data_IF_283905194474
#
_entry.id   IF_283905194474
#
_cell.length_a   1.000
_cell.length_b   1.000
_cell.length_c   1.000
_cell.angle_alpha   90.00
_cell.angle_beta   90.00
_cell.angle_gamma   90.00
#
_symmetry.space_group_name_H-M   'P 1'
#
loop_
_entity.id
_entity.type
_entity.pdbx_description
1 polymer ?
#
# COMPACT_ATOMS: atom_id res chain seq x y z
N UNK A 1 -30.04 -6.15 -20.66
CA UNK A 1 -29.31 -5.48 -19.14
C UNK A 1 -27.67 -5.32 -19.48
N UNK A 2 -27.51 -4.54 -19.73
CA UNK A 2 -25.71 -4.41 -19.86
C UNK A 2 -24.84 -4.47 -18.42
N UNK A 3 -24.34 -5.51 -18.39
CA UNK A 3 -23.33 -5.85 -16.84
C UNK A 3 -22.17 -4.71 -17.41
N UNK A 4 -22.37 -3.32 -16.35
CA UNK A 4 -21.45 -2.26 -16.41
C UNK A 4 -19.94 -2.45 -15.27
N UNK A 5 -18.64 -3.21 -16.24
CA UNK A 5 -17.98 -3.47 -14.97
C UNK A 5 -17.09 -2.12 -14.29
N UNK A 6 -16.91 -2.36 -13.75
CA UNK A 6 -16.61 -1.39 -13.20
C UNK A 6 -14.78 -1.37 -12.05
N UNK A 7 -13.61 -0.59 -12.36
CA UNK A 7 -12.29 -0.94 -11.37
C UNK A 7 -12.15 0.54 -10.69
N UNK A 8 -11.81 0.13 -9.38
CA UNK A 8 -11.49 1.28 -8.39
C UNK A 8 -10.05 0.81 -7.93
N UNK A 9 -9.24 2.11 -8.31
CA UNK A 9 -7.84 2.74 -8.27
C UNK A 9 -8.58 3.66 -6.68
N UNK A 10 -7.48 3.18 -6.11
CA UNK A 10 -6.97 4.32 -4.95
C UNK A 10 -6.02 5.46 -5.37
N UNK A 11 -6.23 6.35 -6.01
CA UNK A 11 -5.61 7.41 -6.17
C UNK A 11 -5.28 8.20 -5.23
N UNK A 12 -3.65 7.66 -5.02
CA UNK A 12 -3.63 8.27 -3.58
C UNK A 12 -3.40 10.01 -3.87
N UNK A 13 -3.80 11.07 -3.45
CA UNK A 13 -3.97 12.48 -3.34
C UNK A 13 -2.93 13.14 -1.73
N UNK A 14 -1.49 12.75 -2.63
CA UNK A 14 0.08 12.90 -1.53
C UNK A 14 0.07 13.77 -0.90
N UNK A 15 -0.48 14.65 -0.49
CA UNK A 15 -0.84 15.90 0.37
C UNK A 15 -1.46 16.19 1.30
N UNK A 16 -2.29 15.32 1.96
CA UNK A 16 -3.09 15.34 3.17
C UNK A 16 -2.70 14.44 3.95
N UNK A 17 -2.13 13.22 3.43
CA UNK A 17 -2.00 11.87 4.16
C UNK A 17 -0.82 12.48 5.48
N UNK A 18 0.05 12.65 4.93
CA UNK A 18 0.95 12.96 5.96
C UNK A 18 1.12 14.00 6.94
N UNK A 19 0.17 14.97 6.15
CA UNK A 19 0.68 16.44 6.89
C UNK A 19 -0.62 16.53 7.69
N UNK A 20 -2.08 15.40 7.88
CA UNK A 20 -2.63 15.06 9.11
C UNK A 20 -2.45 14.22 10.15
N UNK A 21 -2.03 13.05 9.64
CA UNK A 21 -1.00 12.27 10.64
C UNK A 21 -0.17 12.26 11.40
N UNK A 22 0.74 13.41 10.75
CA UNK A 22 1.78 14.50 11.31
C UNK A 22 0.98 15.70 12.19
N UNK A 23 -0.27 16.07 12.18
CA UNK A 23 -1.17 16.74 13.21
C UNK A 23 -1.71 15.78 14.31
N UNK A 24 -2.15 15.00 13.79
CA UNK A 24 -2.89 13.83 14.67
C UNK A 24 -1.62 12.98 15.61
N UNK A 25 -0.58 12.63 15.54
CA UNK A 25 0.49 11.54 15.08
C UNK A 25 1.87 12.38 15.10
N UNK A 26 2.06 13.64 15.01
CA UNK A 26 3.27 14.44 14.96
C UNK A 26 4.95 13.53 15.56
N UNK A 27 4.89 12.37 15.42
CA UNK A 27 5.85 11.22 16.19
C UNK A 27 5.92 10.44 15.36
N UNK A 28 5.25 10.22 13.59
CA UNK A 28 5.72 9.08 13.03
C UNK A 28 6.76 9.76 12.29
N UNK A 29 7.84 8.88 12.56
CA UNK A 29 9.30 9.22 11.71
C UNK A 29 9.52 9.16 10.11
N UNK A 30 9.61 9.91 9.31
CA UNK A 30 9.64 9.49 8.05
C UNK A 30 10.49 8.71 7.41
N UNK A 31 11.80 8.64 7.94
CA UNK A 31 12.51 7.34 8.01
C UNK A 31 11.73 5.93 8.55
N UNK A 32 10.22 6.22 9.38
CA UNK A 32 10.17 4.88 9.55
C UNK A 32 9.82 3.43 8.38
N UNK A 33 10.48 2.51 9.09
CA UNK A 33 10.58 1.40 7.52
C UNK A 33 9.77 0.09 8.18
N UNK A 34 9.19 -0.59 6.39
CA UNK A 34 8.46 -1.48 6.72
C UNK A 34 8.85 -2.84 5.97
N UNK A 35 8.32 -3.71 6.84
CA UNK A 35 9.02 -5.32 6.16
C UNK A 35 7.70 -5.54 5.27
N UNK A 36 7.44 -5.87 3.60
CA UNK A 36 6.79 -6.45 2.93
C UNK A 36 7.18 -7.59 2.51
N UNK A 37 5.92 -8.43 2.81
CA UNK A 37 6.31 -9.77 1.93
C UNK A 37 4.68 -9.80 0.94
N UNK A 38 5.35 -10.41 -0.18
CA UNK A 38 4.46 -10.87 -1.33
C UNK A 38 3.59 -12.14 -0.96
N UNK A 39 4.27 -13.28 0.48
CA UNK A 39 3.60 -14.23 0.76
C UNK A 39 2.38 -14.34 1.64
N UNK A 40 2.10 -13.00 2.31
CA UNK A 40 1.33 -12.66 3.19
C UNK A 40 -0.25 -13.06 2.54
N UNK A 41 -0.20 -13.23 1.35
CA UNK A 41 -1.14 -13.75 0.81
C UNK A 41 -1.34 -14.55 -0.76
N UNK A 42 -0.51 -14.60 -0.92
CA UNK A 42 0.40 -15.67 -2.12
C UNK A 42 1.35 -16.50 -1.58
N UNK A 43 1.08 -17.01 -0.28
CA UNK A 43 1.62 -18.68 -0.13
C UNK A 43 1.80 -19.83 -1.34
N UNK A 44 0.57 -19.71 -2.09
CA UNK A 44 0.84 -20.19 -3.59
C UNK A 44 2.44 -20.68 -4.02
N UNK A 45 2.63 -19.36 -3.82
CA UNK A 45 3.84 -19.58 -5.02
C UNK A 45 5.08 -20.01 -4.62
N UNK A 46 5.30 -20.29 -3.00
CA UNK A 46 6.47 -21.02 -3.21
C UNK A 46 6.33 -22.25 -3.49
N UNK A 47 4.84 -22.67 -4.06
CA UNK A 47 5.15 -24.17 -4.71
C UNK A 47 5.95 -24.17 -6.32
N UNK A 48 5.95 -22.96 -6.58
CA UNK A 48 6.23 -23.25 -8.24
C UNK A 48 7.69 -22.74 -8.16
N UNK A 49 8.59 -22.14 -7.03
CA UNK A 49 10.20 -21.50 -6.46
C UNK A 49 10.34 -22.68 -5.95
N UNK A 50 11.54 -23.33 -7.19
CA UNK A 50 12.51 -24.42 -6.58
C UNK A 50 13.92 -24.20 -5.73
N UNK A 51 14.06 -22.94 -6.19
CA UNK A 51 15.37 -22.23 -5.71
C UNK A 51 15.65 -21.97 -3.96
N UNK A 52 16.18 -22.34 -3.35
CA UNK A 52 15.73 -22.19 -1.82
C UNK A 52 16.66 -21.02 -1.31
N UNK A 53 17.02 -20.28 -2.21
CA UNK A 53 17.74 -18.77 -1.87
C UNK A 53 16.55 -17.84 -2.04
N UNK A 54 16.05 -17.94 -3.62
CA UNK A 54 14.66 -17.28 -3.66
C UNK A 54 13.27 -17.79 -2.42
N UNK A 55 13.46 -18.76 -2.04
CA UNK A 55 12.15 -19.11 -1.15
C UNK A 55 12.33 -18.55 0.49
N UNK A 56 13.76 -18.65 0.33
CA UNK A 56 14.28 -17.97 1.57
C UNK A 56 13.63 -16.53 1.61
N UNK A 57 14.89 -15.63 0.43
CA UNK A 57 14.01 -14.21 0.15
C UNK A 57 12.89 -13.82 0.47
N UNK A 58 11.88 -14.62 -0.13
CA UNK A 58 10.64 -13.57 0.03
C UNK A 58 9.79 -14.43 0.95
N UNK A 59 10.16 -15.64 1.82
CA UNK A 59 10.22 -15.79 3.37
C UNK A 59 10.76 -14.49 4.33
N UNK A 60 11.59 -14.10 4.29
CA UNK A 60 12.03 -12.54 4.71
C UNK A 60 11.48 -11.46 4.53
N UNK A 61 11.03 -11.32 3.48
CA UNK A 61 10.18 -10.13 2.69
C UNK A 61 11.52 -9.08 2.46
N UNK A 62 10.67 -8.00 2.20
CA UNK A 62 11.72 -7.08 1.20
C UNK A 62 11.40 -5.66 2.45
N UNK A 63 12.65 -4.83 3.57
CA UNK A 63 12.43 -3.57 3.85
C UNK A 63 12.55 -2.45 3.18
N UNK A 64 11.43 -1.70 3.34
CA UNK A 64 11.52 -0.09 2.56
C UNK A 64 10.66 0.57 3.34
N UNK A 65 10.96 2.17 3.10
CA UNK A 65 10.24 3.22 3.69
C UNK A 65 8.99 3.36 4.45
N UNK A 66 8.20 3.50 5.31
CA UNK A 66 6.70 3.59 4.93
C UNK A 66 6.14 4.64 4.40
N UNK A 67 7.31 6.14 4.31
CA UNK A 67 6.82 6.85 3.18
C UNK A 67 8.31 7.21 2.62
N UNK A 68 8.00 7.74 1.13
CA UNK A 68 9.14 7.81 -0.06
C UNK A 68 8.57 8.72 -0.63
N UNK A 69 9.80 9.35 -1.06
CA UNK A 69 9.92 10.88 -1.81
C UNK A 69 9.64 10.06 -3.66
N UNK A 70 8.36 10.77 -3.84
CA UNK A 70 8.25 10.37 -5.56
C UNK A 70 9.19 11.10 -6.46
N UNK A 71 10.45 10.30 -7.34
CA UNK A 71 11.45 10.74 -7.71
C UNK A 71 11.44 11.44 -8.91
N UNK A 72 10.14 11.73 -9.41
CA UNK A 72 9.95 12.69 -10.39
C UNK A 72 9.00 13.92 -10.08
N UNK A 73 8.01 13.87 -8.77
CA UNK A 73 7.17 14.49 -8.59
C UNK A 73 7.51 15.57 -7.49
N UNK A 74 8.79 14.64 -6.10
CA UNK A 74 9.18 15.19 -4.91
C UNK A 74 8.08 14.80 -4.30
N UNK A 75 6.39 14.82 -4.73
CA UNK A 75 5.70 13.75 -3.41
C UNK A 75 6.03 12.91 -2.73
N UNK A 76 5.48 12.94 -1.35
CA UNK A 76 5.57 12.25 -0.41
C UNK A 76 4.27 10.71 -0.76
N UNK A 77 4.73 9.25 -0.62
CA UNK A 77 4.29 8.53 -1.17
C UNK A 77 3.65 7.50 0.41
N UNK A 78 2.69 7.33 0.52
CA UNK A 78 2.69 6.01 1.50
C UNK A 78 2.73 5.02 1.27
N UNK A 79 3.55 3.69 1.81
CA UNK A 79 4.00 2.29 1.06
C UNK A 79 2.62 1.68 1.85
N UNK A 80 1.79 1.69 2.70
CA UNK A 80 0.74 1.04 3.24
C UNK A 80 0.03 0.20 2.61
N UNK A 81 0.10 -1.02 2.80
CA UNK A 81 -0.97 -1.69 2.08
C UNK A 81 -1.43 -3.08 2.91
N UNK A 82 -2.61 -3.34 3.16
CA UNK A 82 -3.13 -4.45 3.96
C UNK A 82 -2.28 -6.25 3.30
N UNK A 83 -2.24 -5.98 2.14
CA UNK A 83 -2.07 -7.06 1.42
C UNK A 83 -0.49 -7.32 1.49
N UNK A 84 0.33 -6.95 1.80
CA UNK A 84 2.06 -6.85 1.56
C UNK A 84 2.79 -6.63 3.06
N UNK A 85 2.29 -5.40 3.39
CA UNK A 85 2.78 -4.76 4.91
C UNK A 85 2.92 -6.11 5.83
N UNK A 86 4.07 -6.31 6.21
CA UNK A 86 3.95 -7.38 7.80
C UNK A 86 3.91 -6.83 8.79
N UNK A 87 5.50 -5.55 8.98
CA UNK A 87 5.82 -5.25 10.28
C UNK A 87 6.24 -3.55 9.94
N UNK A 88 5.85 -3.05 10.48
CA UNK A 88 6.17 -1.32 10.61
C UNK A 88 6.95 -1.30 12.08
N UNK A 89 8.44 -0.53 11.64
CA UNK A 89 9.33 -0.55 12.15
C UNK A 89 9.92 1.14 12.61
N UNK A 90 10.51 1.24 13.96
CA UNK A 90 11.20 2.22 14.32
C UNK A 90 9.97 3.57 13.85
N UNK A 91 9.09 3.41 14.64
CA UNK A 91 8.14 3.90 15.49
C UNK A 91 8.44 5.30 16.01
N UNK A 92 9.43 5.61 16.54
CA UNK A 92 9.55 6.56 17.37
C UNK A 92 10.08 5.75 18.87
N UNK A 93 10.92 6.39 19.67
CA UNK A 93 11.72 6.18 20.83
C UNK A 93 10.49 6.05 21.88
N UNK A 94 9.74 4.89 22.55
CA UNK A 94 9.09 4.96 24.02
C UNK A 94 7.55 5.00 23.30
N UNK A 95 7.19 4.46 22.22
CA UNK A 95 5.81 4.17 21.49
C UNK A 95 5.70 2.28 21.26
N UNK A 96 5.33 1.94 22.48
CA UNK A 96 4.51 0.94 22.41
C UNK A 96 3.24 0.66 21.68
N UNK A 97 3.48 1.19 20.04
CA UNK A 97 2.32 1.04 18.92
C UNK A 97 2.33 -0.26 18.28
N UNK A 98 1.46 -1.27 18.54
CA UNK A 98 1.27 -2.40 17.58
C UNK A 98 0.90 -2.18 16.35
N UNK A 99 2.12 -3.01 15.05
CA UNK A 99 1.81 -2.48 13.63
C UNK A 99 0.54 -2.75 13.16
N UNK A 100 -0.44 -3.65 13.83
CA UNK A 100 -1.62 -4.00 13.42
C UNK A 100 -2.64 -2.36 13.64
N UNK A 101 -2.13 -1.55 14.83
CA UNK A 101 -3.10 -0.78 14.68
C UNK A 101 -2.99 0.40 14.30
N UNK A 102 -1.98 0.56 13.55
CA UNK A 102 -1.23 1.72 12.79
C UNK A 102 -1.40 1.43 11.52
N UNK A 103 -1.55 -0.15 10.96
CA UNK A 103 -2.03 0.01 9.54
C UNK A 103 -3.33 -0.21 9.42
N UNK A 104 -3.67 -0.35 10.45
CA UNK A 104 -5.04 -0.25 10.82
C UNK A 104 -6.12 1.36 10.14
N UNK A 105 -5.29 2.14 10.86
CA UNK A 105 -5.53 3.75 11.29
C UNK A 105 -5.10 3.97 9.31
N UNK A 106 -4.17 3.48 8.95
CA UNK A 106 -3.35 4.25 7.35
C UNK A 106 -4.06 3.92 6.34
N UNK A 107 -4.45 2.07 6.71
CA UNK A 107 -5.66 1.40 5.56
C UNK A 107 -6.83 2.06 5.85
N UNK A 108 -7.90 2.33 6.94
CA UNK A 108 -8.97 3.31 6.57
C UNK A 108 -8.62 4.63 5.98
N UNK A 109 -7.96 5.24 6.47
CA UNK A 109 -7.71 6.54 5.91
C UNK A 109 -7.12 6.75 4.42
N UNK A 110 -6.59 6.00 3.77
CA UNK A 110 -6.21 5.72 2.24
C UNK A 110 -7.67 5.41 1.53
N UNK A 111 -8.51 4.57 2.13
CA UNK A 111 -9.44 3.91 1.89
C UNK A 111 -10.71 5.08 1.58
N UNK A 112 -10.87 6.10 2.31
CA UNK A 112 -11.59 7.27 2.17
C UNK A 112 -12.31 7.81 0.85
N UNK A 113 -13.28 7.44 0.10
CA UNK A 113 -13.85 8.23 -0.82
C UNK A 113 -13.24 9.15 -1.47
N UNK A 114 -12.76 9.96 -0.98
CA UNK A 114 -11.88 11.58 -1.34
C UNK A 114 -10.34 11.01 -2.07
N UNK A 115 -10.12 9.71 -1.93
CA UNK A 115 -8.66 9.61 -2.38
C UNK A 115 -9.34 7.76 -3.39
N UNK A 116 -10.35 7.91 -3.74
CA UNK A 116 -11.35 7.14 -4.60
C UNK A 116 -10.71 7.18 -6.22
N UNK A 117 -10.69 6.81 -7.30
CA UNK A 117 -10.95 6.95 -8.16
C UNK A 117 -11.69 5.74 -8.96
N UNK A 118 -12.82 6.11 -9.41
CA UNK A 118 -13.65 4.89 -10.23
C UNK A 118 -13.74 4.91 -11.47
N UNK A 119 -12.85 4.50 -12.29
CA UNK A 119 -12.93 4.07 -13.61
C UNK A 119 -14.42 3.28 -14.66
N UNK A 120 -14.76 3.75 -14.94
CA UNK A 120 -15.78 3.10 -15.71
C UNK A 120 -15.51 2.55 -17.25
N UNK A 121 -15.81 1.54 -17.21
CA UNK A 121 -14.95 1.30 -18.44
C UNK A 121 -15.82 1.03 -19.75
N UNK A 122 -15.33 1.56 -21.23
CA UNK A 122 -15.32 1.81 -21.89
C UNK A 122 -14.81 0.36 -23.21
N UNK A 123 -15.36 -0.06 -24.19
CA UNK A 123 -14.97 -0.44 -25.32
C UNK A 123 -13.59 -0.26 -25.45
N UNK A 124 -12.42 -0.74 -25.97
CA UNK A 124 -11.11 -0.02 -25.89
C UNK A 124 -10.66 1.02 -25.28
N UNK A 125 -10.99 1.11 -24.03
CA UNK A 125 -10.26 1.87 -22.96
C UNK A 125 -9.11 0.93 -22.58
N UNK A 126 -7.70 2.13 -22.61
CA UNK A 126 -6.86 1.69 -22.01
C UNK A 126 -6.36 2.68 -20.49
N UNK A 127 -6.10 1.81 -19.71
CA UNK A 127 -5.59 2.36 -18.13
C UNK A 127 -4.47 2.42 -18.07
N UNK A 128 -3.70 2.99 -17.97
CA UNK A 128 -2.02 3.16 -17.30
C UNK A 128 -2.02 4.12 -16.48
N UNK A 129 -1.24 3.47 -15.42
CA UNK A 129 -0.56 4.40 -14.40
C UNK A 129 0.29 3.98 -13.37
N UNK A 130 0.83 5.01 -12.17
CA UNK A 130 2.07 5.14 -11.76
C UNK A 130 2.08 3.95 -10.39
N UNK A 131 2.44 2.52 -10.66
CA UNK A 131 2.64 2.34 -9.35
C UNK A 131 3.42 1.99 -8.52
N UNK A 132 3.71 3.86 -8.15
CA UNK A 132 4.67 4.03 -6.76
C UNK A 132 3.66 4.89 -5.84
N UNK A 133 3.30 4.04 -5.23
CA UNK A 133 2.47 4.61 -3.84
C UNK A 133 0.93 4.11 -3.78
N UNK A 134 0.80 3.48 -5.26
CA UNK A 134 -0.96 2.99 -5.40
C UNK A 134 -0.81 2.00 -4.77
N UNK A 135 -2.15 1.53 -3.99
CA UNK A 135 -2.60 0.14 -3.74
C UNK A 135 -3.93 0.12 -4.74
N UNK A 136 -3.94 -0.85 -5.19
CA UNK A 136 -4.90 -1.35 -6.34
C UNK A 136 -6.00 -2.18 -5.85
N UNK A 137 -7.23 -2.57 -5.96
CA UNK A 137 -7.58 -2.71 -5.55
C UNK A 137 -9.11 -3.34 -6.54
N UNK A 138 -9.44 -4.71 -7.19
CA UNK A 138 -10.17 -4.77 -8.09
C UNK A 138 -11.52 -5.43 -7.52
N UNK A 139 -12.70 -4.77 -7.98
CA UNK A 139 -14.16 -5.62 -7.95
C UNK A 139 -15.18 -5.75 -8.78
N UNK A 140 -15.19 -6.81 -9.26
CA UNK A 140 -16.01 -7.21 -10.25
C UNK A 140 -17.42 -7.57 -9.49
N UNK A 141 -18.20 -6.45 -10.12
CA UNK A 141 -19.89 -6.76 -9.88
C UNK A 141 -20.34 -7.36 -11.14
N UNK A 142 -20.89 -8.83 -10.68
CA UNK A 142 -21.61 -9.33 -11.65
C UNK A 142 -23.13 -9.25 -11.21
#
# INVERSE_FOLDING_TARGET
MQTQTYAYIHIHIHIHIIINVHRKHSHINPLCLATYSYLKYRGDVLESIHDPEAISALQRGAIHPLVSMHPVTGQLNLMANNAHTLQVHDMGVGMDIRTEDILAYLIAHIQNEEYVYVHRWQPFDLLIWDNRGMGMSMRIWV
#
